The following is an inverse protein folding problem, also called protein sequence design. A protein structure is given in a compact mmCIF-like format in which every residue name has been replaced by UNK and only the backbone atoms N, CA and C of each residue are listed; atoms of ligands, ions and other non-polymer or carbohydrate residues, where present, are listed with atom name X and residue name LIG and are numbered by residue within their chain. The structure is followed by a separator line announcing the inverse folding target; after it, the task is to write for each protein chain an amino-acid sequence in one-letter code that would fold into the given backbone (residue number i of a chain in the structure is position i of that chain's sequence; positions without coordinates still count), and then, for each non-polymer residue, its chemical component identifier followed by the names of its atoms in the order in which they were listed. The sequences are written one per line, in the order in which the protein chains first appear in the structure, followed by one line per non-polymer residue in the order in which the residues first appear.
data_IF_967064942668
#
_entry.id   IF_967064942668
#
_cell.length_a   1.000
_cell.length_b   1.000
_cell.length_c   1.000
_cell.angle_alpha   90.00
_cell.angle_beta   90.00
_cell.angle_gamma   90.00
#
_symmetry.space_group_name_H-M   'P 1'
#
loop_
_entity.id
_entity.type
_entity.pdbx_description
1 polymer ?
#
# COMPACT_ATOMS: atom_id res chain seq x y z
N UNK A 1 3.28 -0.78 31.18
CA UNK A 1 3.60 -0.54 29.20
C UNK A 1 3.19 -1.91 28.87
N UNK A 2 2.24 -2.33 28.52
CA UNK A 2 1.68 -3.71 28.04
C UNK A 2 2.33 -3.53 26.36
N UNK A 3 3.02 -4.69 26.04
CA UNK A 3 3.95 -5.00 24.86
C UNK A 3 2.72 -5.34 23.72
N UNK A 4 2.32 -4.77 23.15
CA UNK A 4 1.48 -4.51 21.80
C UNK A 4 1.61 -5.69 20.71
N UNK A 5 3.25 -5.85 21.01
CA UNK A 5 4.00 -6.27 19.92
C UNK A 5 4.03 -7.90 19.18
N UNK A 6 3.81 -8.82 20.55
CA UNK A 6 4.27 -10.47 20.37
C UNK A 6 3.63 -10.98 21.64
N UNK A 7 2.07 -10.57 22.08
CA UNK A 7 1.65 -11.29 22.61
C UNK A 7 0.33 -11.78 21.84
N UNK A 8 -0.12 -13.12 22.02
CA UNK A 8 -1.02 -13.76 21.64
C UNK A 8 -2.01 -13.19 21.59
N UNK A 9 -3.23 -12.85 20.90
CA UNK A 9 -3.87 -11.86 20.24
C UNK A 9 -5.58 -11.59 21.31
N UNK A 10 -4.97 -12.44 22.34
CA UNK A 10 -6.34 -12.36 23.19
C UNK A 10 -5.47 -12.01 24.90
N UNK A 11 -5.72 -10.99 25.01
CA UNK A 11 -5.56 -10.67 26.45
C UNK A 11 -6.82 -10.18 27.80
N UNK A 12 -6.40 -10.88 28.52
CA UNK A 12 -7.42 -10.58 30.01
C UNK A 12 -6.71 -9.58 30.57
N UNK A 13 -7.13 -8.57 31.65
CA UNK A 13 -6.97 -7.36 32.36
C UNK A 13 -7.43 -8.53 33.73
N UNK A 14 -6.82 -8.35 35.06
CA UNK A 14 -7.12 -9.10 35.92
C UNK A 14 -6.43 -7.72 37.14
N UNK A 15 -7.61 -6.97 37.94
CA UNK A 15 -6.50 -5.84 38.73
C UNK A 15 -7.93 -5.73 39.84
N UNK A 16 -7.77 -5.34 40.86
CA UNK A 16 -7.74 -5.16 42.48
C UNK A 16 -8.63 -3.95 42.57
N UNK A 17 -8.88 -3.52 40.96
CA UNK A 17 -9.73 -1.96 40.90
C UNK A 17 -10.83 -1.94 40.04
N UNK A 18 -11.87 -1.57 40.28
CA UNK A 18 -13.27 -1.40 39.51
C UNK A 18 -13.65 0.00 39.13
N UNK A 19 -12.58 0.55 38.79
CA UNK A 19 -12.90 2.35 38.49
C UNK A 19 -12.86 1.92 36.52
N UNK A 20 -14.00 2.89 36.31
CA UNK A 20 -14.69 3.15 35.21
C UNK A 20 -13.93 3.32 34.35
N UNK A 21 -12.68 4.41 34.34
CA UNK A 21 -11.51 4.65 33.85
C UNK A 21 -10.86 3.82 33.55
N UNK A 22 -10.28 3.06 34.51
CA UNK A 22 -9.17 1.75 34.07
C UNK A 22 -10.05 0.76 32.88
N UNK A 23 -11.32 0.74 33.06
CA UNK A 23 -12.11 0.03 32.11
C UNK A 23 -12.26 0.46 31.30
N UNK A 24 -12.89 1.54 30.71
CA UNK A 24 -12.43 2.50 29.08
C UNK A 24 -11.05 2.10 28.76
N UNK A 25 -10.59 2.42 29.22
CA UNK A 25 -9.02 2.48 28.99
C UNK A 25 -8.50 0.75 28.90
N UNK A 26 -9.13 0.15 29.30
CA UNK A 26 -8.57 -1.32 28.55
C UNK A 26 -9.62 -1.78 27.65
N UNK A 27 -10.51 -1.00 27.65
CA UNK A 27 -11.73 -0.99 25.80
C UNK A 27 -10.66 -0.28 25.17
N UNK A 28 -10.07 0.66 25.14
CA UNK A 28 -9.62 1.56 23.84
C UNK A 28 -8.28 0.34 23.79
N UNK A 29 -7.86 -0.27 24.37
CA UNK A 29 -6.23 -0.63 24.12
C UNK A 29 -6.67 -2.13 23.39
N UNK A 30 -8.10 -2.20 23.82
CA UNK A 30 -8.46 -4.07 22.73
C UNK A 30 -8.30 -4.95 23.88
N UNK A 31 -8.24 -4.71 25.03
CA UNK A 31 -8.24 -5.92 26.16
C UNK A 31 -9.70 -6.36 25.88
N UNK A 32 -9.04 -7.97 25.54
CA UNK A 32 -10.19 -8.80 25.57
C UNK A 32 -11.29 -9.10 26.54
N UNK A 33 -10.79 -8.91 27.79
CA UNK A 33 -11.67 -9.65 29.03
C UNK A 33 -10.80 -8.90 30.55
N UNK A 34 -11.96 -8.56 31.12
CA UNK A 34 -11.39 -7.74 32.73
C UNK A 34 -12.49 -8.76 33.41
N UNK A 35 -11.28 -8.79 34.92
CA UNK A 35 -11.91 -9.59 35.88
C UNK A 35 -11.29 -8.46 37.04
N UNK A 36 -12.41 -8.38 38.09
CA UNK A 36 -12.08 -7.63 39.60
C UNK A 36 -11.66 -8.98 40.16
N UNK A 37 -10.84 -8.59 41.47
CA UNK A 37 -10.07 -9.34 42.20
C UNK A 37 -11.16 -8.62 43.47
N UNK A 38 -11.86 -10.32 44.70
CA UNK A 38 -11.03 -11.24 44.44
C UNK A 38 -11.91 -12.34 43.26
N UNK A 39 -11.25 -13.07 42.67
CA UNK A 39 -11.48 -14.01 41.69
C UNK A 39 -12.35 -15.22 41.76
N UNK A 40 -13.50 -15.47 41.99
CA UNK A 40 -14.77 -16.28 41.94
C UNK A 40 -13.90 -17.50 40.99
N UNK A 41 -13.87 -18.79 41.43
CA UNK A 41 -12.87 -19.97 40.95
C UNK A 41 -14.74 -19.80 39.77
N UNK A 42 -15.57 -20.17 39.73
CA UNK A 42 -16.74 -20.31 39.00
C UNK A 42 -17.06 -19.19 37.93
N UNK A 43 -16.32 -17.78 38.03
CA UNK A 43 -16.55 -17.06 37.26
C UNK A 43 -15.24 -16.83 35.98
N UNK A 44 -14.08 -17.25 36.38
CA UNK A 44 -12.81 -17.26 35.47
C UNK A 44 -12.97 -18.10 33.88
N UNK A 45 -13.37 -19.08 34.08
CA UNK A 45 -13.91 -20.44 33.06
C UNK A 45 -14.52 -19.64 32.07
N UNK A 46 -16.07 -18.65 32.91
CA UNK A 46 -17.11 -18.61 31.76
C UNK A 46 -16.26 -17.38 31.53
N UNK A 47 -15.74 -16.26 31.98
CA UNK A 47 -14.96 -15.01 31.17
C UNK A 47 -13.60 -15.37 30.23
N UNK A 48 -13.03 -16.33 30.24
CA UNK A 48 -11.82 -16.46 29.38
C UNK A 48 -12.98 -17.31 27.74
N UNK A 49 -13.73 -18.29 28.22
CA UNK A 49 -14.32 -18.63 26.95
C UNK A 49 -14.94 -17.40 26.73
N UNK A 50 -15.55 -16.57 26.92
CA UNK A 50 -16.21 -15.27 25.97
C UNK A 50 -15.24 -14.65 25.30
N UNK A 51 -14.18 -14.46 26.41
CA UNK A 51 -13.11 -13.46 25.56
C UNK A 51 -12.07 -14.30 24.08
N UNK A 52 -11.84 -15.46 24.68
CA UNK A 52 -11.08 -16.04 22.91
C UNK A 52 -12.52 -16.47 21.72
N UNK A 53 -13.71 -16.56 22.22
CA UNK A 53 -14.78 -16.29 20.88
C UNK A 53 -15.17 -15.05 21.04
N UNK A 54 -15.05 -13.67 21.38
CA UNK A 54 -15.29 -12.69 20.88
C UNK A 54 -13.78 -12.59 20.02
N UNK A 55 -12.52 -12.29 20.66
CA UNK A 55 -11.50 -12.45 19.95
C UNK A 55 -11.17 -13.18 18.54
N UNK A 56 -11.93 -14.79 18.12
CA UNK A 56 -11.84 -14.92 17.29
C UNK A 56 -12.78 -14.49 16.55
N UNK A 57 -13.96 -13.82 16.89
CA UNK A 57 -14.99 -13.44 16.07
C UNK A 57 -14.30 -11.90 15.21
N UNK A 58 -13.60 -11.17 16.38
CA UNK A 58 -13.41 -9.73 15.94
C UNK A 58 -12.42 -10.13 14.33
N UNK A 59 -11.14 -11.10 14.97
CA UNK A 59 -10.42 -11.54 13.87
C UNK A 59 -11.00 -12.51 12.76
N UNK A 60 -12.57 -12.92 12.22
CA UNK A 60 -12.60 -13.14 11.29
C UNK A 60 -13.32 -12.08 10.37
N UNK A 61 -13.88 -11.13 11.36
CA UNK A 61 -14.12 -9.56 10.50
C UNK A 61 -13.67 -9.14 10.32
N UNK A 62 -12.12 -8.61 10.75
CA UNK A 62 -10.82 -8.31 10.46
C UNK A 62 -10.58 -9.00 9.01
N UNK A 63 -10.03 -10.30 9.45
CA UNK A 63 -9.56 -10.95 7.98
C UNK A 63 -10.90 -10.45 6.71
N UNK A 64 -12.20 -10.42 6.91
CA UNK A 64 -13.37 -9.87 5.90
C UNK A 64 -13.04 -8.63 5.18
N UNK A 65 -13.19 -7.67 6.04
CA UNK A 65 -12.99 -5.99 5.97
C UNK A 65 -11.64 -5.82 4.96
N UNK A 66 -10.60 -6.83 5.71
CA UNK A 66 -8.71 -6.73 4.77
C UNK A 66 -9.16 -7.30 3.42
N UNK A 67 -9.89 -8.63 3.23
CA UNK A 67 -10.49 -9.02 2.19
C UNK A 67 -10.88 -8.21 1.19
N UNK A 68 -12.12 -7.44 1.68
CA UNK A 68 -13.25 -6.93 0.78
C UNK A 68 -12.09 -5.23 0.31
N UNK A 69 -11.12 -4.95 1.48
CA UNK A 69 -10.60 -3.57 0.85
C UNK A 69 -9.65 -4.25 -0.03
N UNK A 70 -9.27 -5.10 -0.12
CA UNK A 70 -8.38 -5.66 -0.76
C UNK A 70 -8.60 -5.75 -2.28
N UNK A 71 -9.90 -6.08 -2.42
CA UNK A 71 -10.75 -6.21 -3.87
C UNK A 71 -11.21 -4.85 -4.22
N UNK A 72 -11.53 -4.46 -3.62
CA UNK A 72 -11.94 -2.72 -3.69
C UNK A 72 -10.43 -1.99 -4.34
N UNK A 73 -9.69 -2.06 -4.22
CA UNK A 73 -8.14 -1.48 -4.35
C UNK A 73 -7.88 -2.32 -5.70
N UNK A 74 -7.66 -3.49 -5.66
CA UNK A 74 -7.22 -4.47 -7.05
C UNK A 74 -8.87 -4.08 -8.30
N UNK A 75 -9.76 -3.64 -7.91
CA UNK A 75 -10.58 -3.13 -9.00
C UNK A 75 -10.18 -1.89 -9.59
N UNK A 76 -10.26 -0.90 -8.53
CA UNK A 76 -9.41 0.35 -8.90
C UNK A 76 -8.79 0.22 -9.74
N UNK A 77 -7.60 -0.13 -9.72
CA UNK A 77 -6.23 -1.07 -10.00
C UNK A 77 -6.19 -1.25 -11.36
N UNK A 78 -6.99 -2.23 -11.79
CA UNK A 78 -7.69 -3.05 -13.00
C UNK A 78 -7.96 -1.91 -13.98
N UNK A 79 -9.40 -1.52 -13.22
CA UNK A 79 -10.32 -0.18 -13.88
C UNK A 79 -8.54 1.03 -14.42
N UNK A 80 -8.09 1.43 -14.03
CA UNK A 80 -7.07 2.96 -14.03
C UNK A 80 -5.92 1.84 -15.32
N UNK A 81 -6.00 0.47 -15.08
CA UNK A 81 -5.20 0.35 -16.36
C UNK A 81 -5.65 -0.39 -17.66
N UNK A 82 -7.14 -0.47 -17.44
CA UNK A 82 -7.82 -0.77 -18.55
C UNK A 82 -7.82 0.61 -19.46
N UNK A 83 -8.23 1.77 -18.79
CA UNK A 83 -8.38 3.57 -19.11
C UNK A 83 -6.98 3.89 -20.28
N UNK A 84 -5.80 3.34 -19.10
CA UNK A 84 -4.60 3.46 -20.29
C UNK A 84 -4.43 3.18 -21.56
N UNK A 85 -4.73 1.07 -20.95
CA UNK A 85 -4.52 0.59 -22.29
C UNK A 85 -5.54 1.29 -23.67
N UNK A 86 -7.25 1.38 -23.39
CA UNK A 86 -7.72 1.91 -24.24
C UNK A 86 -7.95 3.15 -24.78
N UNK A 87 -6.97 4.15 -24.57
CA UNK A 87 -6.28 5.48 -24.56
C UNK A 87 -5.19 5.01 -25.67
N UNK A 88 -4.07 4.13 -25.06
CA UNK A 88 -2.64 3.85 -25.68
C UNK A 88 -3.14 3.33 -27.09
N UNK A 89 -3.96 2.14 -27.24
CA UNK A 89 -3.94 1.06 -27.79
C UNK A 89 -4.94 1.22 -29.08
N UNK A 90 -5.86 2.36 -28.60
CA UNK A 90 -7.36 2.32 -28.97
C UNK A 90 -8.10 1.31 -29.04
N UNK A 91 -8.27 0.25 -28.13
CA UNK A 91 -8.73 -0.58 -27.74
C UNK A 91 -10.42 -0.34 -27.40
N UNK A 92 -11.35 -1.35 -27.04
CA UNK A 92 -12.87 -1.57 -26.35
C UNK A 92 -12.12 -1.86 -24.70
N UNK A 93 -13.06 -1.63 -24.02
CA UNK A 93 -12.82 -1.95 -22.27
C UNK A 93 -12.59 -3.50 -22.29
N UNK A 94 -13.38 -3.78 -23.22
CA UNK A 94 -13.67 -5.65 -23.18
C UNK A 94 -12.08 -6.08 -23.61
N UNK A 95 -11.51 -5.56 -24.73
CA UNK A 95 -10.29 -5.96 -25.07
C UNK A 95 -9.13 -5.96 -24.51
N UNK A 96 -9.36 -4.54 -23.41
CA UNK A 96 -8.00 -4.25 -22.71
C UNK A 96 -8.11 -5.17 -21.70
N UNK A 97 -9.47 -5.37 -20.70
CA UNK A 97 -9.62 -6.42 -19.89
C UNK A 97 -9.26 -7.48 -20.37
N UNK A 98 -9.24 -8.17 -21.69
CA UNK A 98 -8.99 -9.58 -22.21
C UNK A 98 -7.25 -10.01 -22.51
N UNK A 99 -6.44 -8.34 -23.06
CA UNK A 99 -5.53 -8.39 -22.94
C UNK A 99 -4.47 -8.82 -21.54
N UNK A 100 -5.32 -8.15 -20.53
CA UNK A 100 -4.83 -7.99 -19.07
C UNK A 100 -4.96 -9.79 -18.40
N UNK A 101 -5.97 -9.91 -19.13
CA UNK A 101 -5.99 -11.70 -19.02
C UNK A 101 -5.35 -12.57 -19.25
N UNK A 102 -5.04 -12.51 -20.60
CA UNK A 102 -4.21 -13.54 -21.29
C UNK A 102 -2.73 -12.98 -20.44
N UNK A 103 -2.51 -11.94 -20.56
CA UNK A 103 -0.96 -11.73 -19.83
C UNK A 103 -1.11 -12.19 -18.41
N UNK A 104 -1.87 -12.02 -17.92
CA UNK A 104 -2.09 -12.99 -16.16
C UNK A 104 -1.93 -14.15 -16.12
N UNK A 105 -2.24 -14.98 -17.26
CA UNK A 105 -2.45 -16.46 -17.14
C UNK A 105 -0.90 -16.91 -17.85
N UNK A 106 -0.23 -16.10 -18.71
CA UNK A 106 0.78 -16.30 -19.37
C UNK A 106 1.87 -16.21 -18.62
N UNK A 107 1.89 -15.54 -17.48
CA UNK A 107 2.38 -15.27 -16.37
C UNK A 107 2.47 -15.86 -14.96
N UNK A 108 1.42 -16.67 -14.97
CA UNK A 108 0.89 -17.05 -13.82
C UNK A 108 0.87 -16.05 -12.68
N UNK A 109 0.05 -15.41 -12.60
CA UNK A 109 -0.15 -13.83 -11.69
C UNK A 109 -1.76 -13.46 -11.88
N UNK A 110 -1.80 -12.55 -11.01
CA UNK A 110 -3.41 -12.37 -11.22
C UNK A 110 -3.61 -10.70 -11.64
N UNK A 111 -4.75 -10.85 -12.25
CA UNK A 111 -4.91 -9.67 -13.39
C UNK A 111 -4.53 -8.34 -12.48
N UNK A 112 -5.04 -8.12 -11.24
CA UNK A 112 -4.61 -6.98 -10.43
C UNK A 112 -3.03 -7.02 -10.90
N UNK A 113 -2.03 -7.86 -10.38
CA UNK A 113 -0.65 -7.66 -10.68
C UNK A 113 -0.28 -7.28 -11.84
N UNK A 114 -0.89 -7.36 -12.83
CA UNK A 114 -0.49 -7.38 -13.78
C UNK A 114 -0.59 -5.55 -14.71
N UNK A 115 -2.14 -5.20 -13.73
CA UNK A 115 -2.81 -4.00 -13.65
C UNK A 115 -1.75 -2.65 -13.16
N UNK A 116 -1.23 -3.36 -11.82
CA UNK A 116 -0.07 -2.21 -11.37
C UNK A 116 1.02 -2.27 -12.03
N UNK A 117 1.91 -3.47 -12.80
CA UNK A 117 2.45 -3.15 -13.52
C UNK A 117 2.78 -2.22 -14.96
N UNK A 118 1.76 -2.49 -15.70
CA UNK A 118 0.86 -1.10 -16.89
C UNK A 118 1.43 0.09 -16.15
N UNK A 119 0.45 0.63 -14.78
CA UNK A 119 0.25 1.33 -14.00
C UNK A 119 2.31 2.07 -13.90
N UNK A 120 2.18 1.24 -13.26
CA UNK A 120 4.30 1.62 -12.80
C UNK A 120 5.00 1.61 -14.12
N UNK A 121 4.44 0.87 -15.32
CA UNK A 121 5.34 1.16 -16.42
C UNK A 121 5.26 2.72 -16.97
N UNK A 122 3.59 3.33 -16.91
CA UNK A 122 3.10 4.41 -17.60
C UNK A 122 4.05 5.73 -17.00
N UNK A 123 3.72 5.27 -14.98
CA UNK A 123 4.43 6.53 -14.25
C UNK A 123 6.13 6.55 -14.27
N UNK A 124 6.89 5.44 -14.99
CA UNK A 124 8.21 5.45 -15.33
C UNK A 124 8.19 6.73 -16.75
N UNK A 125 7.36 6.04 -17.47
CA UNK A 125 7.68 6.80 -18.96
C UNK A 125 7.55 8.46 -19.02
N UNK A 126 6.36 8.49 -17.65
CA UNK A 126 5.46 10.28 -17.61
C UNK A 126 7.33 10.78 -16.74
N UNK A 127 7.62 10.47 -16.19
CA UNK A 127 9.02 11.16 -15.26
C UNK A 127 10.07 11.07 -16.35
N UNK A 128 10.35 10.34 -17.25
CA UNK A 128 11.84 10.37 -17.87
C UNK A 128 10.70 11.59 -19.29
N UNK A 129 9.95 11.63 -19.29
CA UNK A 129 8.84 12.49 -20.34
C UNK A 129 9.34 14.06 -19.91
N UNK A 130 8.76 14.53 -18.66
CA UNK A 130 9.19 15.57 -17.95
C UNK A 130 10.22 16.33 -17.94
N UNK A 131 11.33 15.03 -17.64
CA UNK A 131 12.36 15.32 -17.45
C UNK A 131 13.20 16.03 -18.89
N UNK A 132 12.89 14.83 -19.76
CA UNK A 132 13.21 15.10 -21.30
C UNK A 132 13.20 16.91 -21.62
N UNK A 133 12.08 17.49 -21.65
CA UNK A 133 11.17 18.17 -21.68
C UNK A 133 11.81 19.53 -20.70
N UNK A 134 12.09 19.07 -19.46
CA UNK A 134 13.09 20.53 -18.66
C UNK A 134 13.64 20.26 -19.11
N UNK A 135 14.76 19.42 -19.56
CA UNK A 135 16.58 19.33 -20.21
C UNK A 135 16.17 19.97 -22.08
N UNK A 136 15.39 20.43 -22.60
CA UNK A 136 14.92 20.81 -24.05
C UNK A 136 14.73 22.15 -23.13
N UNK A 137 13.92 22.30 -22.60
CA UNK A 137 13.92 24.04 -22.38
C UNK A 137 15.10 24.77 -21.67
N UNK A 138 15.22 24.43 -20.88
CA UNK A 138 16.34 25.30 -19.84
C UNK A 138 17.70 24.91 -20.18
N UNK A 139 18.40 23.55 -20.71
CA UNK A 139 19.65 23.09 -21.13
C UNK A 139 19.83 23.41 -23.01
N UNK A 140 18.93 23.42 -23.72
CA UNK A 140 18.68 23.85 -24.72
C UNK A 140 19.13 22.55 -25.75
N UNK A 141 18.80 21.68 -24.80
CA UNK A 141 19.38 20.34 -25.77
C UNK A 141 18.05 19.67 -26.71
N UNK A 142 18.47 18.80 -27.50
CA UNK A 142 17.49 18.41 -29.03
C UNK A 142 17.06 16.92 -27.97
N UNK A 143 15.43 16.62 -27.91
CA UNK A 143 14.72 14.76 -27.09
C UNK A 143 15.76 14.36 -27.37
N UNK A 144 16.71 13.80 -28.27
CA UNK A 144 17.76 12.68 -28.23
C UNK A 144 18.60 13.12 -27.45
N UNK A 145 19.63 13.87 -27.78
CA UNK A 145 20.44 14.38 -26.07
C UNK A 145 19.92 14.32 -24.78
N UNK A 146 18.38 15.28 -24.38
CA UNK A 146 18.14 14.79 -23.28
C UNK A 146 17.62 13.42 -22.80
N UNK A 147 17.40 12.41 -23.56
CA UNK A 147 17.53 10.80 -23.22
C UNK A 147 18.83 10.50 -22.94
N UNK A 148 19.73 10.67 -24.05
CA UNK A 148 20.79 10.01 -23.65
C UNK A 148 21.64 11.01 -22.36
N UNK A 149 21.49 11.95 -21.98
CA UNK A 149 21.91 12.40 -20.75
C UNK A 149 21.23 11.88 -19.41
N UNK A 150 20.08 11.39 -19.55
CA UNK A 150 19.31 10.75 -18.70
C UNK A 150 19.83 9.57 -17.87
N UNK A 151 20.00 8.62 -19.20
CA UNK A 151 20.60 7.50 -19.51
C UNK A 151 21.96 7.10 -19.04
N UNK A 152 23.26 8.29 -19.25
CA UNK A 152 24.41 8.21 -18.82
C UNK A 152 24.21 8.29 -17.53
N UNK A 153 23.36 9.69 -16.89
CA UNK A 153 23.41 10.03 -15.23
C UNK A 153 22.77 8.07 -14.52
N UNK A 154 21.62 7.67 -15.13
CA UNK A 154 21.71 6.53 -14.47
C UNK A 154 22.52 5.75 -14.18
N UNK A 155 23.29 5.21 -15.71
CA UNK A 155 24.53 4.33 -15.83
C UNK A 155 25.63 4.81 -14.43
N UNK A 156 25.87 6.45 -14.71
CA UNK A 156 26.75 6.98 -13.07
C UNK A 156 26.26 6.54 -11.68
N UNK A 157 25.53 6.66 -11.67
CA UNK A 157 24.69 6.94 -10.48
C UNK A 157 23.89 5.00 -10.19
N UNK A 158 24.21 4.31 -10.93
CA UNK A 158 23.75 2.50 -10.91
C UNK A 158 22.39 2.65 -10.29
N UNK A 159 21.42 3.49 -10.98
CA UNK A 159 20.27 3.43 -10.82
C UNK A 159 19.28 3.43 -12.18
N UNK A 160 17.90 3.26 -11.71
CA UNK A 160 17.34 3.34 -13.28
C UNK A 160 17.02 4.33 -13.59
N UNK A 161 16.65 4.73 -14.87
CA UNK A 161 16.29 5.86 -16.08
C UNK A 161 15.29 6.93 -15.09
N UNK A 162 14.08 6.18 -14.11
CA UNK A 162 13.37 6.92 -13.57
C UNK A 162 13.90 7.69 -12.64
N UNK A 163 14.72 7.16 -11.67
CA UNK A 163 15.14 7.81 -10.55
C UNK A 163 16.45 8.35 -10.91
N UNK A 164 17.08 8.48 -12.04
CA UNK A 164 17.92 9.52 -12.63
C UNK A 164 17.19 10.64 -13.26
N UNK A 165 15.96 10.67 -13.58
CA UNK A 165 15.09 11.25 -13.81
C UNK A 165 14.83 12.56 -13.27
N UNK A 166 14.56 11.97 -11.75
CA UNK A 166 14.32 12.15 -10.65
C UNK A 166 14.57 13.20 -9.84
N UNK A 167 15.74 13.05 -9.74
CA UNK A 167 17.12 13.38 -9.15
C UNK A 167 17.80 14.49 -10.09
N UNK A 168 17.26 14.21 -11.63
CA UNK A 168 17.83 15.70 -12.53
C UNK A 168 16.83 16.59 -12.24
N UNK A 169 15.54 16.49 -11.96
CA UNK A 169 14.61 17.05 -11.88
C UNK A 169 14.62 18.24 -10.70
N UNK A 170 14.82 17.26 -9.58
CA UNK A 170 15.00 17.91 -8.26
C UNK A 170 16.44 19.15 -8.00
N UNK A 171 17.37 18.48 -8.97
CA UNK A 171 18.68 19.74 -8.95
C UNK A 171 18.18 20.91 -10.51
N UNK A 172 17.15 20.45 -10.61
CA UNK A 172 17.01 21.82 -12.01
C UNK A 172 16.22 22.89 -11.15
N UNK A 173 15.35 22.23 -10.06
CA UNK A 173 14.73 22.64 -9.15
C UNK A 173 15.19 23.60 -8.27
N UNK A 174 15.88 23.14 -7.64
CA UNK A 174 16.98 23.46 -6.07
C UNK A 174 17.53 24.66 -7.16
N UNK A 175 18.32 24.74 -8.20
CA UNK A 175 18.67 25.82 -8.60
C UNK A 175 18.12 27.04 -8.50
N UNK A 176 16.76 26.91 -8.57
CA UNK A 176 15.72 28.13 -8.90
C UNK A 176 15.61 28.88 -7.30
N UNK A 177 15.84 28.33 -6.41
CA UNK A 177 15.57 28.25 -5.01
C UNK A 177 16.99 29.02 -4.27
N UNK A 178 17.63 29.59 -5.40
CA UNK A 178 18.64 30.65 -4.55
C UNK A 178 18.46 32.22 -5.44
N UNK A 179 18.29 32.93 -5.04
CA UNK A 179 17.71 34.81 -4.85
C UNK A 179 19.67 34.95 -5.37
#
# INVERSE_FOLDING_TARGET
TIIKEKLSDCVMLITAFSDMELIERAAKIGVAGYLVKPIMPNALLPAIEVAVAQEKRNRMLQGRLDGAEQKLRDERTIRKAQIILMETQRCSELEAYRQMRTMAMNKRTTVAAIARRILHQMEQADEVTQTKELLMRREKMSESAAYQYIRQKAEVWKCTNREAAKRIQTALEGRNAKP
#
